data_IF_635151036058
#
_entry.id   IF_635151036058
#
_cell.length_a   1.000
_cell.length_b   1.000
_cell.length_c   1.000
_cell.angle_alpha   90.00
_cell.angle_beta   90.00
_cell.angle_gamma   90.00
#
_symmetry.space_group_name_H-M   'P 1'
#
loop_
_entity.id
_entity.type
_entity.pdbx_description
1 polymer ?
#
# COMPACT_ATOMS: atom_id res chain seq x y z
N UNK A 1 22.57 -6.20 2.39
CA UNK A 1 21.44 -5.49 3.03
C UNK A 1 20.17 -6.15 3.02
N UNK A 2 19.11 -6.35 3.84
CA UNK A 2 18.18 -6.90 3.52
C UNK A 2 17.20 -5.81 3.37
N UNK A 3 16.17 -6.02 2.14
CA UNK A 3 15.44 -4.72 2.03
C UNK A 3 13.84 -5.56 2.71
N UNK A 4 13.04 -4.61 3.98
CA UNK A 4 12.12 -4.66 4.43
C UNK A 4 10.69 -4.12 3.62
N UNK A 5 9.88 -4.99 3.90
CA UNK A 5 8.57 -4.93 3.38
C UNK A 5 7.77 -4.61 4.84
N UNK A 6 6.70 -3.37 4.34
CA UNK A 6 5.87 -3.65 5.49
C UNK A 6 3.87 -3.92 4.28
N UNK A 7 3.35 -5.02 4.44
CA UNK A 7 2.54 -5.44 4.21
C UNK A 7 1.34 -5.70 4.56
N UNK A 8 0.70 -4.68 5.73
CA UNK A 8 -0.39 -4.40 6.10
C UNK A 8 -0.54 -2.85 6.40
N UNK A 9 -0.50 -2.12 5.45
CA UNK A 9 -0.83 -1.03 5.70
C UNK A 9 -2.50 -0.21 5.23
N UNK A 10 -3.24 0.85 6.37
CA UNK A 10 -4.45 1.31 5.71
C UNK A 10 -3.78 2.44 5.75
N UNK A 11 -4.79 3.38 4.73
CA UNK A 11 -4.30 5.13 4.54
C UNK A 11 -5.65 5.39 4.43
N UNK A 12 -5.79 6.88 4.99
CA UNK A 12 -7.02 7.87 4.69
C UNK A 12 -8.10 7.39 3.48
N UNK A 13 -7.47 7.21 1.95
CA UNK A 13 -8.08 7.02 1.10
C UNK A 13 -9.22 5.66 0.89
N UNK A 14 -8.81 4.59 1.99
CA UNK A 14 -9.32 3.29 1.69
C UNK A 14 -9.98 2.72 3.07
N UNK A 15 -8.97 3.49 3.96
CA UNK A 15 -10.13 2.17 5.49
C UNK A 15 -10.47 3.83 6.25
N UNK A 16 -11.45 4.22 6.68
CA UNK A 16 -12.08 5.21 7.79
C UNK A 16 -10.82 5.15 8.93
N UNK A 17 -11.27 3.91 9.00
CA UNK A 17 -10.25 3.62 10.57
C UNK A 17 -8.63 3.81 10.60
N UNK A 18 -7.94 4.39 9.68
CA UNK A 18 -7.02 5.45 9.31
C UNK A 18 -6.74 6.34 9.42
N UNK A 19 -5.80 6.97 10.29
CA UNK A 19 -5.54 8.52 10.21
C UNK A 19 -4.38 8.99 9.50
N UNK A 20 -3.96 7.92 9.07
CA UNK A 20 -2.23 8.14 7.72
C UNK A 20 -3.15 8.54 6.59
N UNK A 21 -2.29 9.40 5.62
CA UNK A 21 -2.36 9.83 4.53
C UNK A 21 -1.57 8.86 3.47
N UNK A 22 -1.77 8.96 2.31
CA UNK A 22 -1.00 7.90 1.38
C UNK A 22 0.42 8.82 1.43
N UNK A 23 0.31 10.24 1.24
CA UNK A 23 1.39 10.93 1.38
C UNK A 23 2.72 10.69 2.99
N UNK A 24 2.55 10.82 3.89
CA UNK A 24 2.77 10.95 5.34
C UNK A 24 3.09 9.16 5.24
N UNK A 25 2.22 7.89 4.38
CA UNK A 25 2.75 7.03 4.74
C UNK A 25 4.31 6.90 3.92
N UNK A 26 4.42 7.33 2.74
CA UNK A 26 5.11 7.24 1.89
C UNK A 26 7.06 8.14 2.56
N UNK A 27 6.53 9.34 3.34
CA UNK A 27 7.45 10.00 4.06
C UNK A 27 8.36 8.81 5.27
N UNK A 28 7.15 8.02 6.18
CA UNK A 28 7.31 7.72 6.88
C UNK A 28 8.16 5.90 6.74
N UNK A 29 8.09 5.63 5.22
CA UNK A 29 8.54 4.67 4.58
C UNK A 29 10.18 4.89 4.27
N UNK A 30 10.35 5.86 4.03
CA UNK A 30 11.70 6.14 3.65
C UNK A 30 12.60 6.65 5.03
N UNK A 31 11.48 7.48 5.69
CA UNK A 31 12.30 7.62 7.03
C UNK A 31 12.89 5.87 7.97
N UNK A 32 12.17 4.73 7.84
CA UNK A 32 12.29 3.92 8.25
C UNK A 32 13.49 3.01 7.03
N UNK A 33 13.32 3.53 5.90
CA UNK A 33 14.37 2.88 5.18
C UNK A 33 13.38 1.15 4.64
N UNK A 34 12.10 1.36 4.91
CA UNK A 34 11.33 0.44 3.92
C UNK A 34 11.47 0.68 2.22
N UNK A 35 11.76 -0.48 1.88
CA UNK A 35 11.81 -0.68 0.50
C UNK A 35 9.88 -1.22 -0.32
N UNK A 36 9.81 -1.41 0.04
CA UNK A 36 8.32 -1.67 -0.14
C UNK A 36 6.74 -1.92 0.88
N UNK A 37 5.72 -1.57 0.24
CA UNK A 37 4.84 -1.22 0.92
C UNK A 37 3.41 -1.91 0.60
N UNK A 38 2.66 -2.64 1.29
CA UNK A 38 1.55 -3.03 0.53
C UNK A 38 0.10 -2.34 1.14
N UNK A 39 -0.59 -1.71 0.54
CA UNK A 39 -1.84 -1.05 1.00
C UNK A 39 -2.55 -2.10 0.68
N UNK A 40 -3.85 -2.29 1.93
CA UNK A 40 -4.66 -3.45 2.58
C UNK A 40 -5.72 -2.86 2.94
N UNK A 41 -6.60 -2.11 2.06
CA UNK A 41 -7.44 -0.99 2.17
C UNK A 41 -8.32 -1.65 2.17
N UNK A 42 -9.55 -1.89 3.31
CA UNK A 42 -10.86 -2.22 3.68
C UNK A 42 -11.78 -2.15 2.12
N UNK A 43 -11.82 -0.94 1.69
CA UNK A 43 -12.65 -0.57 0.82
C UNK A 43 -12.38 -0.52 -0.53
N UNK A 44 -11.36 -0.94 -1.13
CA UNK A 44 -10.10 -1.06 -2.20
C UNK A 44 -10.38 0.32 -2.93
N UNK A 45 -10.40 1.20 -2.71
CA UNK A 45 -10.77 2.49 -2.87
C UNK A 45 -10.13 2.56 -4.43
N UNK A 46 -8.72 2.07 -4.51
CA UNK A 46 -7.46 2.75 -5.68
C UNK A 46 -8.07 2.33 -6.97
N UNK A 47 -7.97 2.89 -7.94
CA UNK A 47 -8.36 2.64 -9.08
C UNK A 47 -6.78 1.97 -9.72
N UNK A 48 -7.08 1.40 -10.24
CA UNK A 48 -5.62 0.87 -11.02
C UNK A 48 -4.65 1.77 -11.37
N UNK A 49 -5.10 2.54 -12.68
CA UNK A 49 -3.96 3.94 -13.17
C UNK A 49 -3.89 4.73 -12.28
N UNK A 50 -4.68 4.70 -10.92
CA UNK A 50 -4.02 6.23 -10.05
C UNK A 50 -3.32 5.90 -8.94
N UNK A 51 -3.36 4.48 -8.67
CA UNK A 51 -2.62 3.62 -7.89
C UNK A 51 -0.82 3.34 -8.78
N UNK A 52 -0.85 3.28 -10.17
CA UNK A 52 0.38 3.34 -11.02
C UNK A 52 1.16 4.80 -11.10
N UNK A 53 0.01 5.80 -11.52
CA UNK A 53 0.14 6.98 -11.15
C UNK A 53 0.90 7.24 -9.82
N UNK A 54 0.56 7.11 -8.92
CA UNK A 54 0.68 7.48 -7.68
C UNK A 54 2.42 6.91 -7.21
N UNK A 55 2.23 5.33 -6.97
CA UNK A 55 3.37 5.05 -7.34
C UNK A 55 5.10 5.19 -8.37
N UNK A 56 4.57 5.67 -8.99
CA UNK A 56 6.00 5.81 -10.44
C UNK A 56 6.05 7.48 -9.84
N UNK A 57 5.67 7.89 -8.98
CA UNK A 57 6.34 9.13 -8.31
C UNK A 57 7.41 8.80 -6.93
N UNK A 58 7.54 7.49 -6.61
CA UNK A 58 8.18 6.99 -5.57
C UNK A 58 9.17 5.63 -5.49
N UNK A 59 10.15 6.10 -5.08
CA UNK A 59 11.53 4.85 -4.72
C UNK A 59 11.21 3.83 -3.97
N UNK A 60 9.78 3.16 -3.77
CA UNK A 60 9.68 2.34 -2.91
C UNK A 60 8.64 1.55 -3.87
N UNK A 61 8.40 0.28 -3.65
CA UNK A 61 7.74 -0.82 -4.21
C UNK A 61 6.50 -0.71 -3.49
N UNK A 62 5.28 0.03 -4.42
CA UNK A 62 4.15 -0.09 -3.67
C UNK A 62 3.35 -1.51 -4.22
N UNK A 63 2.57 -1.90 -3.62
CA UNK A 63 1.52 -2.85 -3.85
C UNK A 63 -0.09 -3.05 -3.13
N UNK A 64 -0.22 -2.89 -4.22
CA UNK A 64 -2.28 -2.99 -4.19
C UNK A 64 -2.84 -4.16 -4.13
N UNK A 65 -3.13 -4.67 -2.54
CA UNK A 65 -3.63 -5.10 -1.99
C UNK A 65 -4.90 -4.73 -1.22
N UNK A 66 -5.61 -5.33 -0.32
CA UNK A 66 -7.13 -5.30 0.10
C UNK A 66 -7.11 -6.32 1.33
N UNK A 67 -7.71 -5.66 2.39
CA UNK A 67 -8.23 -6.59 3.67
C UNK A 67 -9.49 -6.88 3.41
N UNK A 68 -9.95 -8.13 3.10
CA UNK A 68 -11.41 -8.07 2.92
C UNK A 68 -11.72 -8.98 4.92
N UNK A 69 -12.58 -8.01 5.15
CA UNK A 69 -13.82 -8.31 6.36
C UNK A 69 -14.80 -9.53 5.58
N UNK A 70 -14.69 -10.96 7.09
CA UNK A 70 -15.26 -11.73 6.67
C UNK A 70 -16.24 -12.49 7.80
N UNK A 71 -16.95 -13.60 7.84
CA UNK A 71 -17.57 -14.02 8.64
C UNK A 71 -16.99 -14.97 9.68
N UNK A 72 -15.52 -14.64 8.98
CA UNK A 72 -14.73 -16.01 10.38
C UNK A 72 -13.27 -15.15 10.57
N UNK A 73 -13.26 -13.54 10.57
CA UNK A 73 -12.40 -12.19 10.63
C UNK A 73 -11.96 -11.62 9.00
N UNK A 74 -10.69 -11.08 9.02
CA UNK A 74 -10.36 -10.24 8.23
C UNK A 74 -9.19 -10.73 7.53
N UNK A 75 -9.35 -10.95 5.99
CA UNK A 75 -8.23 -11.61 5.40
C UNK A 75 -7.12 -10.79 4.82
N UNK A 76 -6.02 -10.71 4.58
CA UNK A 76 -5.61 -9.67 3.46
C UNK A 76 -4.98 -10.60 2.49
N UNK A 77 -5.41 -10.22 1.46
CA UNK A 77 -5.22 -10.36 -0.11
C UNK A 77 -4.43 -9.62 -1.07
N UNK A 78 -3.53 -10.34 -2.00
CA UNK A 78 -2.75 -9.21 -3.04
C UNK A 78 -3.34 -9.73 -4.28
N UNK A 79 -3.85 -8.61 -4.83
CA UNK A 79 -4.91 -8.58 -6.34
C UNK A 79 -3.43 -9.04 -6.75
N UNK A 80 -4.00 -9.86 -8.08
CA UNK A 80 -3.46 -10.13 -9.66
C UNK A 80 -3.01 -8.97 -10.26
N UNK A 81 -1.45 -8.75 -10.71
CA UNK A 81 -0.82 -7.45 -11.35
C UNK A 81 0.28 -6.99 -11.08
N UNK A 82 1.36 -6.50 -11.71
CA UNK A 82 2.13 -5.69 -11.56
C UNK A 82 2.61 -5.10 -10.13
N UNK A 83 4.08 -5.18 -9.68
CA UNK A 83 4.62 -4.46 -8.91
C UNK A 83 4.63 -3.42 -9.47
N UNK A 84 4.20 -2.27 -8.67
CA UNK A 84 4.50 -0.37 -9.09
C UNK A 84 5.55 0.53 -8.45
N UNK A 85 6.53 0.72 -8.94
CA UNK A 85 7.18 1.50 -8.27
C UNK A 85 8.04 2.67 -9.44
N UNK A 86 8.34 3.97 -9.06
CA UNK A 86 8.91 5.20 -9.76
C UNK A 86 10.57 4.95 -10.06
N UNK A 87 11.13 3.47 -9.53
CA UNK A 87 12.67 3.51 -9.94
C UNK A 87 13.15 3.38 -11.37
N UNK A 88 13.85 4.77 -11.33
CA UNK A 88 14.49 5.08 -12.68
C UNK A 88 15.81 4.08 -13.12
#
# INVERSE_FOLDING_TARGET
MARLFDLHIHTTKGSSDSSLTPEDMILEADRLGLRGLCLTEHSGPWDRHEFKQFAALHNVVLIRAMEVETNYGHISGFRDGPLSSGFQ
#
